data_IF_387194584924
#
_entry.id   IF_387194584924
#
_cell.length_a   1.000
_cell.length_b   1.000
_cell.length_c   1.000
_cell.angle_alpha   90.00
_cell.angle_beta   90.00
_cell.angle_gamma   90.00
#
_symmetry.space_group_name_H-M   'P 1'
#
loop_
_entity.id
_entity.type
_entity.pdbx_description
1 polymer ?
#
# COMPACT_ATOMS: atom_id res chain seq x y z
N UNK A 1 20.99 -27.60 -26.78
CA UNK A 1 20.50 -27.89 -28.63
C UNK A 1 20.94 -29.36 -28.63
N UNK A 2 19.59 -29.65 -28.94
CA UNK A 2 19.62 -31.29 -29.48
C UNK A 2 20.87 -30.98 -30.79
N UNK A 3 20.70 -31.89 -30.71
CA UNK A 3 21.98 -32.34 -32.23
C UNK A 3 20.84 -32.93 -33.57
N UNK A 4 21.24 -32.43 -34.79
CA UNK A 4 20.41 -32.64 -35.94
C UNK A 4 20.92 -33.64 -36.74
N UNK A 5 21.02 -34.57 -37.29
CA UNK A 5 21.41 -35.64 -38.11
C UNK A 5 20.46 -35.83 -39.27
N UNK A 6 20.86 -35.55 -40.42
CA UNK A 6 20.07 -36.20 -42.03
C UNK A 6 20.14 -37.46 -42.24
N UNK A 7 19.17 -38.68 -42.19
CA UNK A 7 19.01 -39.65 -42.76
C UNK A 7 18.18 -40.36 -43.25
N UNK A 8 18.20 -40.13 -45.10
CA UNK A 8 17.69 -39.75 -45.88
C UNK A 8 16.64 -38.85 -46.00
N UNK A 9 15.42 -39.41 -46.40
CA UNK A 9 13.91 -38.28 -45.75
C UNK A 9 13.39 -38.28 -44.61
N UNK A 10 14.68 -38.62 -43.74
CA UNK A 10 14.45 -38.13 -42.00
C UNK A 10 15.24 -38.11 -41.57
N UNK A 11 15.12 -37.11 -40.13
CA UNK A 11 15.87 -36.41 -39.35
C UNK A 11 15.80 -36.84 -38.31
N UNK A 12 17.43 -37.42 -37.67
CA UNK A 12 17.36 -37.99 -36.26
C UNK A 12 17.97 -37.16 -35.23
N UNK A 13 17.42 -36.62 -34.17
CA UNK A 13 17.51 -35.54 -33.62
C UNK A 13 17.80 -36.72 -32.28
N UNK A 14 18.67 -35.24 -31.61
CA UNK A 14 19.48 -35.96 -30.06
C UNK A 14 19.65 -35.07 -29.03
N UNK A 15 19.07 -35.24 -28.02
CA UNK A 15 18.90 -34.19 -26.80
C UNK A 15 19.64 -34.94 -26.04
N UNK A 16 20.94 -34.31 -24.90
CA UNK A 16 21.64 -34.69 -24.20
C UNK A 16 20.75 -34.28 -22.28
N UNK A 17 20.97 -35.20 -22.24
CA UNK A 17 20.31 -34.93 -20.34
C UNK A 17 21.12 -34.70 -19.19
N UNK A 18 22.19 -34.76 -19.29
CA UNK A 18 23.10 -34.80 -18.64
C UNK A 18 23.97 -36.32 -18.26
N UNK A 19 24.48 -36.46 -17.07
CA UNK A 19 25.05 -37.50 -16.80
C UNK A 19 24.41 -38.21 -15.80
N UNK A 20 24.43 -39.79 -15.96
CA UNK A 20 23.73 -40.34 -14.51
C UNK A 20 24.90 -40.79 -13.37
N UNK A 21 24.30 -41.07 -12.19
CA UNK A 21 25.25 -41.88 -11.08
C UNK A 21 26.22 -42.14 -11.42
N UNK A 22 26.41 -42.87 -12.53
CA UNK A 22 28.17 -43.37 -12.86
C UNK A 22 28.79 -42.56 -13.67
N UNK A 23 28.07 -40.93 -13.90
CA UNK A 23 29.20 -40.62 -15.29
C UNK A 23 28.91 -40.61 -16.87
N UNK A 24 27.68 -41.49 -16.76
CA UNK A 24 27.55 -41.91 -18.48
C UNK A 24 26.21 -40.71 -18.55
N UNK A 25 26.80 -40.26 -19.93
CA UNK A 25 25.42 -39.17 -20.07
C UNK A 25 24.44 -39.70 -21.17
N UNK A 26 23.53 -39.20 -20.52
CA UNK A 26 22.11 -39.34 -20.62
C UNK A 26 21.76 -39.08 -22.55
N UNK A 27 21.46 -39.87 -23.07
CA UNK A 27 20.64 -38.78 -24.41
C UNK A 27 19.37 -39.88 -24.55
N UNK A 28 18.38 -39.14 -25.51
CA UNK A 28 17.39 -39.34 -25.83
C UNK A 28 17.42 -38.80 -27.18
N UNK A 29 16.70 -40.04 -28.39
CA UNK A 29 16.95 -39.44 -29.48
C UNK A 29 15.07 -39.78 -29.89
N UNK A 30 14.89 -38.89 -31.11
CA UNK A 30 14.02 -39.02 -31.91
C UNK A 30 13.77 -38.95 -33.01
N UNK A 31 13.01 -39.56 -34.45
CA UNK A 31 12.84 -39.16 -35.52
C UNK A 31 11.90 -38.52 -36.17
N UNK A 32 12.16 -37.02 -37.04
CA UNK A 32 11.72 -36.57 -37.70
C UNK A 32 11.06 -36.56 -39.00
N UNK A 33 10.11 -36.87 -39.40
CA UNK A 33 9.84 -36.92 -41.03
C UNK A 33 8.94 -35.75 -41.61
N UNK A 34 9.58 -35.00 -42.25
CA UNK A 34 9.51 -33.47 -42.97
C UNK A 34 7.49 -34.38 -43.57
N UNK A 35 6.62 -33.01 -43.75
CA UNK A 35 6.05 -33.61 -44.66
C UNK A 35 6.10 -33.46 -46.32
N UNK A 36 5.34 -34.36 -46.76
CA UNK A 36 5.51 -34.54 -48.32
C UNK A 36 5.74 -33.38 -49.52
N UNK A 37 6.19 -33.59 -50.73
CA UNK A 37 6.31 -32.35 -50.77
C UNK A 37 7.33 -30.79 -50.40
N UNK A 38 8.26 -31.04 -49.62
CA UNK A 38 8.60 -29.92 -49.05
C UNK A 38 9.95 -30.07 -49.36
N UNK A 39 10.59 -28.71 -49.58
CA UNK A 39 11.43 -28.32 -50.36
C UNK A 39 13.10 -28.82 -49.08
N UNK A 40 14.24 -29.23 -49.48
CA UNK A 40 15.17 -29.92 -48.74
C UNK A 40 15.46 -28.71 -47.66
N UNK A 41 15.49 -27.16 -47.89
CA UNK A 41 15.97 -26.25 -47.02
C UNK A 41 14.97 -26.00 -46.64
N UNK A 42 13.30 -26.37 -46.40
CA UNK A 42 12.20 -25.76 -45.55
C UNK A 42 12.39 -27.42 -44.86
N UNK A 43 12.52 -28.21 -45.20
CA UNK A 43 12.63 -29.59 -44.31
C UNK A 43 13.53 -29.25 -43.23
N UNK A 44 14.98 -28.99 -43.60
CA UNK A 44 15.92 -28.60 -42.62
C UNK A 44 15.36 -28.07 -41.23
N UNK A 45 14.82 -26.35 -41.85
CA UNK A 45 13.96 -25.77 -40.86
C UNK A 45 12.90 -26.08 -40.01
N UNK A 46 11.94 -27.34 -40.95
CA UNK A 46 10.89 -27.65 -40.10
C UNK A 46 11.79 -28.70 -38.96
N UNK A 47 12.99 -29.33 -38.97
CA UNK A 47 13.63 -30.41 -38.10
C UNK A 47 14.37 -29.62 -36.98
N UNK A 48 14.86 -28.34 -37.57
CA UNK A 48 15.43 -27.74 -36.67
C UNK A 48 14.03 -27.01 -35.74
N UNK A 49 13.41 -26.46 -35.70
CA UNK A 49 12.34 -26.44 -35.15
C UNK A 49 11.31 -27.39 -34.31
N UNK A 50 10.89 -28.68 -34.71
CA UNK A 50 10.61 -29.82 -33.93
C UNK A 50 11.69 -30.31 -33.11
N UNK A 51 13.32 -29.98 -33.44
CA UNK A 51 14.13 -30.32 -32.28
C UNK A 51 14.15 -29.47 -31.17
N UNK A 52 13.84 -27.82 -31.21
CA UNK A 52 13.92 -27.19 -30.28
C UNK A 52 12.80 -27.38 -28.71
N UNK A 53 11.57 -27.24 -29.95
CA UNK A 53 10.50 -27.91 -29.28
C UNK A 53 10.31 -29.82 -28.31
N UNK A 54 11.14 -30.58 -28.89
CA UNK A 54 10.89 -31.99 -28.61
C UNK A 54 12.62 -31.68 -27.66
N UNK A 55 13.14 -30.92 -27.51
CA UNK A 55 14.67 -30.98 -26.54
C UNK A 55 13.59 -30.02 -25.09
N UNK A 56 12.75 -29.49 -25.17
CA UNK A 56 11.94 -28.78 -24.40
C UNK A 56 11.06 -29.54 -23.40
N UNK A 57 10.00 -30.15 -24.30
CA UNK A 57 9.38 -31.17 -23.71
C UNK A 57 9.89 -32.26 -23.01
N UNK A 58 11.28 -32.91 -23.39
CA UNK A 58 11.93 -34.06 -23.09
C UNK A 58 12.88 -34.05 -21.40
N UNK A 59 13.27 -32.17 -21.79
CA UNK A 59 13.94 -31.29 -20.48
C UNK A 59 12.77 -31.42 -19.36
N UNK A 60 11.76 -31.35 -19.48
CA UNK A 60 10.44 -31.24 -18.52
C UNK A 60 9.98 -29.92 -18.85
N UNK A 61 10.97 -28.94 -19.78
CA UNK A 61 10.40 -27.80 -20.09
C UNK A 61 8.62 -28.05 -20.25
N UNK A 62 7.35 -27.62 -19.86
CA UNK A 62 5.60 -27.30 -20.41
C UNK A 62 6.35 -26.40 -21.04
N UNK A 63 5.51 -27.03 -22.05
CA UNK A 63 4.93 -26.20 -23.50
C UNK A 63 4.68 -24.38 -22.88
N UNK A 64 5.50 -23.79 -22.79
CA UNK A 64 5.74 -22.10 -22.49
C UNK A 64 4.32 -21.62 -23.28
N UNK A 65 3.25 -20.99 -22.89
CA UNK A 65 2.10 -20.62 -23.46
C UNK A 65 1.96 -19.22 -22.82
N UNK A 66 3.28 -18.70 -24.40
CA UNK A 66 3.51 -17.24 -24.26
C UNK A 66 2.56 -16.92 -25.37
N UNK A 67 1.40 -17.53 -25.79
CA UNK A 67 0.70 -16.91 -26.77
C UNK A 67 -0.93 -16.38 -25.90
N UNK A 68 -0.82 -16.58 -24.70
CA UNK A 68 -2.23 -15.65 -23.57
C UNK A 68 -1.97 -14.68 -23.54
N UNK A 69 -2.76 -13.49 -23.16
CA UNK A 69 -3.31 -12.66 -23.05
C UNK A 69 -2.60 -12.39 -21.76
N UNK A 70 -2.55 -11.22 -21.22
CA UNK A 70 -2.02 -10.74 -19.84
C UNK A 70 -3.58 -11.07 -18.86
N UNK A 71 -4.57 -10.34 -19.69
CA UNK A 71 -5.59 -10.73 -18.86
C UNK A 71 -6.46 -12.36 -18.51
N UNK A 72 -5.73 -13.06 -19.57
CA UNK A 72 -6.15 -14.72 -19.25
C UNK A 72 -4.85 -14.85 -18.03
N UNK A 73 -3.87 -14.55 -17.63
CA UNK A 73 -2.57 -14.50 -16.64
C UNK A 73 -3.18 -14.25 -15.48
N UNK A 74 -3.67 -12.47 -15.87
CA UNK A 74 -3.92 -11.99 -14.34
C UNK A 74 -5.00 -12.68 -13.73
N UNK A 75 -6.35 -13.07 -14.66
CA UNK A 75 -7.30 -13.56 -14.10
C UNK A 75 -6.94 -15.04 -13.62
N UNK A 76 -5.77 -16.00 -14.05
CA UNK A 76 -5.19 -17.20 -13.34
C UNK A 76 -4.63 -16.98 -12.09
N UNK A 77 -3.95 -15.81 -12.14
CA UNK A 77 -3.29 -15.67 -10.91
C UNK A 77 -3.82 -15.51 -9.44
N UNK A 78 -5.35 -14.32 -10.45
CA UNK A 78 -6.44 -14.00 -8.85
C UNK A 78 -7.28 -15.04 -8.80
N UNK A 79 -7.38 -16.20 -9.57
CA UNK A 79 -8.22 -16.66 -9.08
C UNK A 79 -7.63 -18.33 -8.46
N UNK A 80 -6.35 -18.54 -9.07
CA UNK A 80 -5.63 -19.92 -8.56
C UNK A 80 -4.83 -19.82 -7.73
N UNK A 81 -3.91 -18.59 -7.95
CA UNK A 81 -2.50 -18.81 -6.64
C UNK A 81 -2.70 -17.35 -5.75
N UNK A 82 -3.59 -16.22 -5.94
CA UNK A 82 -3.75 -15.57 -4.97
C UNK A 82 -4.48 -15.80 -3.72
N UNK A 83 -5.78 -16.18 -3.67
CA UNK A 83 -6.12 -16.47 -2.85
C UNK A 83 -5.36 -17.46 -1.94
N UNK A 84 -4.40 -18.29 -2.23
CA UNK A 84 -3.37 -19.35 -1.25
C UNK A 84 -2.22 -18.70 -0.81
N UNK A 85 -1.95 -17.27 -1.13
CA UNK A 85 -0.39 -16.63 -0.78
C UNK A 85 -0.90 -15.26 -0.41
N UNK A 86 -1.82 -14.77 -0.54
CA UNK A 86 -2.17 -13.27 -0.22
C UNK A 86 -3.29 -13.37 0.95
N UNK A 87 -3.48 -12.40 1.67
CA UNK A 87 -4.40 -12.36 2.73
C UNK A 87 -5.24 -11.35 1.77
N UNK A 88 -6.63 -11.50 2.50
CA UNK A 88 -8.14 -10.84 1.47
C UNK A 88 -7.68 -9.52 0.81
N UNK A 89 -7.80 -8.72 1.96
CA UNK A 89 -7.24 -7.16 1.75
C UNK A 89 -5.95 -6.83 0.90
N UNK A 90 -4.99 -8.00 0.58
CA UNK A 90 -3.91 -7.38 0.03
C UNK A 90 -4.38 -7.95 -1.58
N UNK A 91 -4.79 -8.78 -1.74
CA UNK A 91 -5.42 -9.75 -2.97
C UNK A 91 -6.65 -8.48 -3.06
N UNK A 92 -7.81 -7.88 -2.56
CA UNK A 92 -8.67 -7.16 -3.29
C UNK A 92 -7.73 -5.51 -3.93
N UNK A 93 -7.05 -5.00 -3.39
CA UNK A 93 -5.30 -4.22 -3.22
C UNK A 93 -5.33 -4.23 -4.54
N UNK A 94 -4.65 -5.41 -4.65
CA UNK A 94 -3.86 -6.27 -5.78
C UNK A 94 -4.73 -5.78 -7.18
N UNK A 95 -5.87 -6.58 -7.34
CA UNK A 95 -6.65 -6.92 -8.23
C UNK A 95 -7.28 -5.20 -8.44
N UNK A 96 -7.71 -4.49 -7.63
CA UNK A 96 -7.91 -3.07 -8.07
C UNK A 96 -7.21 -2.56 -8.66
N UNK A 97 -5.72 -2.47 -8.30
CA UNK A 97 -4.72 -1.82 -9.03
C UNK A 97 -4.42 -2.01 -10.39
N UNK A 98 -4.62 -3.49 -10.61
CA UNK A 98 -4.12 -4.48 -11.97
C UNK A 98 -5.41 -3.55 -13.13
N UNK A 99 -7.11 -4.15 -12.19
CA UNK A 99 -7.62 -3.30 -13.31
C UNK A 99 -7.89 -2.09 -13.81
N UNK A 100 -7.45 -1.34 -12.39
CA UNK A 100 -7.81 -0.03 -12.84
C UNK A 100 -6.95 0.67 -13.51
N UNK A 101 -5.53 0.15 -13.54
CA UNK A 101 -3.93 0.31 -14.34
C UNK A 101 -3.39 -0.08 -15.51
N UNK A 102 -3.63 -1.13 -15.47
CA UNK A 102 -2.87 -2.55 -16.26
C UNK A 102 -3.75 -2.75 -16.76
N UNK A 103 -5.24 -3.42 -16.78
CA UNK A 103 -5.97 -3.84 -17.96
C UNK A 103 -6.45 -2.95 -18.99
N UNK A 104 -6.53 -1.57 -18.63
CA UNK A 104 -7.16 -0.83 -19.78
C UNK A 104 -6.22 -0.81 -20.95
N UNK A 105 -4.59 -1.22 -20.86
CA UNK A 105 -3.66 -1.05 -21.84
C UNK A 105 -3.20 -2.45 -22.00
N UNK A 106 -3.15 -3.00 -21.08
CA UNK A 106 -2.36 -4.44 -21.35
C UNK A 106 -2.93 -6.29 -21.44
N UNK A 107 -4.47 -5.36 -21.06
CA UNK A 107 -5.19 -6.70 -21.08
C UNK A 107 -5.39 -7.84 -22.26
N UNK A 108 -4.87 -7.19 -23.88
CA UNK A 108 -4.82 -7.64 -24.82
C UNK A 108 -3.19 -8.29 -25.52
N UNK A 109 -2.82 -7.85 -24.40
CA UNK A 109 -1.45 -8.05 -24.78
C UNK A 109 -0.99 -9.13 -24.70
N UNK A 110 -0.51 -10.05 -25.63
CA UNK A 110 0.11 -11.37 -25.35
C UNK A 110 1.30 -11.12 -24.71
N UNK A 111 1.54 -12.53 -23.72
CA UNK A 111 2.87 -12.73 -23.16
C UNK A 111 4.14 -12.40 -23.61
N UNK A 112 4.41 -13.42 -24.77
CA UNK A 112 5.79 -12.72 -25.43
C UNK A 112 5.94 -11.36 -26.10
N UNK A 113 4.77 -10.92 -26.16
CA UNK A 113 5.37 -9.16 -26.59
C UNK A 113 5.41 -8.07 -25.33
N UNK A 114 5.33 -8.42 -24.21
CA UNK A 114 5.24 -7.89 -22.89
C UNK A 114 7.13 -7.99 -22.49
N UNK A 115 7.54 -7.20 -23.24
CA UNK A 115 8.97 -6.97 -22.84
C UNK A 115 9.48 -5.82 -22.09
N UNK A 116 10.60 -5.74 -21.15
CA UNK A 116 11.48 -4.66 -20.55
C UNK A 116 11.00 -3.33 -21.15
N UNK A 117 11.62 -3.34 -22.56
CA UNK A 117 11.51 -2.09 -22.93
C UNK A 117 10.03 -1.51 -23.23
N UNK A 118 8.87 -2.52 -23.34
CA UNK A 118 7.39 -1.84 -23.73
C UNK A 118 7.32 -1.49 -22.10
N UNK A 119 7.33 -2.34 -20.76
CA UNK A 119 7.37 -2.21 -19.63
C UNK A 119 7.82 -0.90 -18.97
N UNK A 120 8.67 -0.12 -19.42
CA UNK A 120 9.23 0.86 -19.32
C UNK A 120 8.63 2.19 -20.26
N UNK A 121 8.24 1.91 -21.46
CA UNK A 121 7.26 2.73 -22.11
C UNK A 121 6.11 2.55 -21.21
N UNK A 122 5.64 2.00 -20.79
CA UNK A 122 4.00 1.74 -20.45
C UNK A 122 3.87 2.36 -18.81
N UNK A 123 5.46 2.61 -18.01
CA UNK A 123 5.11 2.98 -16.58
C UNK A 123 5.61 4.47 -16.90
N UNK A 124 6.06 5.00 -17.63
CA UNK A 124 6.51 6.59 -18.46
C UNK A 124 5.06 6.85 -18.52
N UNK A 125 4.56 6.25 -19.29
CA UNK A 125 2.65 6.89 -20.02
C UNK A 125 2.50 7.00 -18.70
N UNK A 126 2.37 6.03 -17.64
CA UNK A 126 1.44 5.94 -16.40
C UNK A 126 2.00 7.37 -15.34
N UNK A 127 3.19 7.54 -15.29
CA UNK A 127 3.66 8.93 -15.15
C UNK A 127 2.92 9.73 -15.76
N UNK A 128 2.69 10.26 -17.00
CA UNK A 128 2.22 11.15 -17.79
C UNK A 128 0.87 11.34 -17.33
N UNK A 129 0.25 10.33 -17.90
CA UNK A 129 -0.94 10.24 -18.46
C UNK A 129 -2.18 9.06 -17.33
N UNK A 130 -1.29 8.63 -16.23
CA UNK A 130 -1.48 7.52 -15.59
C UNK A 130 -3.18 7.90 -14.67
N UNK A 131 -3.40 8.83 -14.35
CA UNK A 131 -4.62 9.20 -13.47
C UNK A 131 -5.82 8.95 -14.85
N UNK A 132 -6.77 7.98 -14.58
CA UNK A 132 -7.96 7.64 -15.52
C UNK A 132 -9.26 8.58 -14.56
N UNK A 133 -8.60 9.06 -13.69
CA UNK A 133 -10.27 9.59 -12.66
C UNK A 133 -10.89 11.11 -13.53
N UNK A 134 -11.99 11.15 -14.31
CA UNK A 134 -12.33 12.08 -14.81
C UNK A 134 -12.81 13.22 -13.23
N UNK A 135 -12.05 14.41 -13.08
CA UNK A 135 -11.86 15.17 -12.16
C UNK A 135 -12.78 16.84 -12.55
N UNK A 136 -13.62 17.00 -11.93
CA UNK A 136 -14.55 18.34 -12.59
C UNK A 136 -14.11 19.13 -10.96
N UNK A 137 -14.25 20.23 -11.69
CA UNK A 137 -14.36 21.78 -10.64
C UNK A 137 -15.80 22.11 -10.58
N UNK A 138 -16.24 22.84 -9.65
CA UNK A 138 -17.61 23.97 -9.79
C UNK A 138 -16.73 24.91 -10.59
N UNK A 139 -17.40 25.75 -11.63
CA UNK A 139 -16.81 27.06 -12.21
C UNK A 139 -16.91 28.31 -10.97
N UNK A 140 -16.10 29.29 -11.40
CA UNK A 140 -15.52 30.48 -10.92
C UNK A 140 -16.92 31.20 -10.98
N UNK A 141 -17.46 31.60 -10.24
CA UNK A 141 -18.95 32.71 -9.87
C UNK A 141 -20.11 31.81 -9.92
N UNK A 142 -19.97 30.77 -9.79
CA UNK A 142 -21.35 29.70 -9.78
C UNK A 142 -22.07 29.86 -8.65
N UNK A 143 -22.75 30.84 -7.95
CA UNK A 143 -23.52 31.06 -6.63
C UNK A 143 -24.52 30.12 -6.65
N UNK A 144 -25.06 30.05 -5.60
CA UNK A 144 -26.64 29.22 -5.54
C UNK A 144 -27.09 29.85 -4.24
N UNK A 145 -28.03 30.93 -4.65
CA UNK A 145 -28.60 32.14 -3.75
C UNK A 145 -29.62 31.43 -3.49
N UNK A 146 -29.78 31.30 -1.93
CA UNK A 146 -31.02 30.98 -1.31
C UNK A 146 -30.67 29.64 -0.56
N UNK A 147 -29.50 28.86 -0.67
CA UNK A 147 -29.38 27.40 -0.68
C UNK A 147 -28.04 27.49 0.81
N UNK A 148 -28.42 27.05 1.60
CA UNK A 148 -27.31 26.84 2.84
C UNK A 148 -26.61 25.56 2.56
N UNK A 149 -25.53 25.19 3.01
CA UNK A 149 -24.46 23.93 2.71
C UNK A 149 -25.37 22.53 3.41
N UNK A 150 -26.54 22.71 4.55
CA UNK A 150 -27.54 21.83 4.70
C UNK A 150 -28.26 21.64 3.77
N UNK A 151 -29.33 22.64 3.00
CA UNK A 151 -29.73 22.38 2.23
C UNK A 151 -29.70 21.49 0.80
N UNK A 152 -28.54 22.01 0.46
CA UNK A 152 -27.64 21.51 -0.46
C UNK A 152 -27.50 19.40 -0.47
N UNK A 153 -27.08 20.00 0.99
CA UNK A 153 -27.05 18.28 1.25
C UNK A 153 -28.07 17.76 1.13
N UNK A 154 -28.92 17.96 2.08
CA UNK A 154 -30.61 17.33 2.05
C UNK A 154 -30.98 17.47 0.79
N UNK A 155 -30.90 18.18 -0.48
CA UNK A 155 -31.36 18.34 -1.92
C UNK A 155 -30.92 17.26 -2.42
N UNK A 156 -29.51 17.51 -2.41
CA UNK A 156 -28.83 16.14 -3.74
C UNK A 156 -28.99 15.05 -2.88
N UNK A 157 -28.82 14.41 -1.38
CA UNK A 157 -28.79 13.47 -0.54
C UNK A 157 -27.14 13.07 -0.39
N UNK A 158 -26.23 14.00 -0.70
CA UNK A 158 -24.94 14.44 -0.58
C UNK A 158 -24.24 14.44 0.93
N UNK A 159 -23.14 13.77 1.35
CA UNK A 159 -22.78 14.10 2.57
C UNK A 159 -22.43 15.50 2.49
N UNK A 160 -22.43 16.87 3.93
CA UNK A 160 -22.29 18.15 3.92
C UNK A 160 -20.24 18.37 3.24
N UNK A 161 -19.97 17.35 3.83
CA UNK A 161 -18.41 17.36 3.30
C UNK A 161 -18.37 17.50 1.80
N UNK A 162 -18.55 16.98 1.04
CA UNK A 162 -18.80 16.44 -0.28
C UNK A 162 -19.37 17.84 -0.76
N UNK A 163 -20.46 18.37 -0.13
CA UNK A 163 -20.82 19.60 -1.03
C UNK A 163 -20.04 21.27 -0.07
N UNK A 164 -19.49 20.94 0.54
CA UNK A 164 -18.39 22.10 1.16
C UNK A 164 -16.93 22.12 0.09
N UNK A 165 -16.70 20.55 0.00
CA UNK A 165 -15.84 20.42 -0.77
C UNK A 165 -15.85 21.09 -2.66
N UNK A 166 -17.66 20.75 -3.06
CA UNK A 166 -17.51 21.30 -4.13
C UNK A 166 -17.89 23.00 -4.48
N UNK A 167 -18.73 23.13 -3.15
CA UNK A 167 -18.55 24.96 -2.95
C UNK A 167 -17.21 25.50 -3.12
N UNK A 168 -15.97 25.50 -2.29
CA UNK A 168 -14.62 25.72 -2.21
C UNK A 168 -13.96 25.22 -3.58
N UNK A 169 -14.53 24.80 -4.91
CA UNK A 169 -13.68 24.26 -5.85
C UNK A 169 -12.86 23.20 -5.87
N UNK A 170 -12.90 22.69 -4.46
CA UNK A 170 -12.28 21.27 -4.89
C UNK A 170 -12.45 20.81 -6.04
N UNK A 171 -11.44 19.73 -6.52
CA UNK A 171 -11.83 18.67 -7.66
C UNK A 171 -12.65 17.66 -6.73
N UNK A 172 -14.03 17.27 -7.87
CA UNK A 172 -14.85 16.04 -7.73
C UNK A 172 -14.69 15.12 -8.46
N UNK A 173 -15.20 13.79 -8.44
CA UNK A 173 -15.05 12.86 -9.62
C UNK A 173 -17.13 12.85 -10.35
N UNK A 174 -16.36 12.51 -11.35
CA UNK A 174 -17.75 12.64 -12.30
C UNK A 174 -19.07 12.54 -11.48
N UNK A 175 -19.29 11.03 -11.15
CA UNK A 175 -20.40 10.48 -10.40
C UNK A 175 -20.94 11.46 -9.38
N UNK A 176 -20.15 11.94 -8.48
CA UNK A 176 -20.36 13.17 -7.70
C UNK A 176 -20.64 14.40 -8.45
N UNK A 177 -20.12 15.01 -9.54
CA UNK A 177 -20.39 16.05 -10.30
C UNK A 177 -22.15 15.79 -10.76
N UNK A 178 -22.10 14.70 -11.44
CA UNK A 178 -23.37 14.46 -11.85
C UNK A 178 -24.64 14.13 -10.75
N UNK A 179 -24.36 13.79 -9.96
CA UNK A 179 -25.61 13.54 -9.05
C UNK A 179 -25.66 14.69 -7.95
N UNK A 180 -24.64 15.64 -8.38
CA UNK A 180 -24.89 17.27 -7.90
C UNK A 180 -25.78 18.11 -8.85
N UNK A 181 -25.41 18.02 -10.24
CA UNK A 181 -25.79 18.93 -11.32
C UNK A 181 -27.35 18.21 -11.48
N UNK A 182 -27.87 17.03 -11.41
CA UNK A 182 -28.64 16.55 -11.86
C UNK A 182 -30.14 16.89 -10.16
N UNK A 183 -29.59 16.78 -9.22
CA UNK A 183 -30.02 17.58 -8.20
C UNK A 183 -30.89 18.93 -7.86
N UNK A 184 -29.92 19.82 -9.01
CA UNK A 184 -29.73 21.20 -9.31
C UNK A 184 -30.49 21.88 -10.61
N UNK A 185 -30.94 20.64 -11.17
CA UNK A 185 -32.00 20.66 -12.35
C UNK A 185 -31.27 21.40 -13.54
N UNK A 186 -29.61 20.77 -13.40
CA UNK A 186 -28.59 21.29 -14.46
C UNK A 186 -28.02 20.62 -14.75
N UNK A 187 -27.38 20.85 -16.04
CA UNK A 187 -26.52 20.07 -17.30
C UNK A 187 -25.19 19.99 -16.09
N UNK A 188 -24.78 19.44 -16.38
CA UNK A 188 -23.13 19.41 -15.64
C UNK A 188 -21.88 20.11 -16.46
N UNK A 189 -21.88 20.35 -17.62
CA UNK A 189 -21.40 21.07 -18.38
C UNK A 189 -21.62 22.67 -18.08
N UNK A 190 -22.74 22.81 -17.20
CA UNK A 190 -22.81 24.42 -16.90
C UNK A 190 -22.49 24.60 -15.46
N UNK A 191 -22.33 23.58 -14.74
CA UNK A 191 -21.99 23.93 -13.17
C UNK A 191 -20.44 23.39 -12.79
N UNK A 192 -20.06 22.59 -13.74
CA UNK A 192 -18.51 21.87 -13.55
C UNK A 192 -17.61 22.33 -15.31
N UNK A 193 -16.52 22.59 -14.73
CA UNK A 193 -15.25 22.79 -15.62
C UNK A 193 -14.74 21.03 -15.93
N UNK A 194 -14.18 20.61 -16.61
CA UNK A 194 -13.75 19.26 -16.99
C UNK A 194 -12.26 19.72 -16.62
N UNK A 195 -11.67 19.19 -15.31
CA UNK A 195 -10.51 19.62 -14.84
C UNK A 195 -9.66 18.19 -15.20
N UNK A 196 -10.37 17.20 -15.83
CA UNK A 196 -9.47 15.69 -16.34
C UNK A 196 -8.17 16.05 -16.56
N UNK A 197 -7.28 16.93 -15.95
CA UNK A 197 -5.73 17.13 -16.56
C UNK A 197 -5.49 15.73 -16.71
N UNK A 198 -4.09 15.61 -17.66
CA UNK A 198 -3.43 14.80 -17.74
C UNK A 198 -2.71 14.42 -16.65
N UNK A 199 -3.19 14.28 -15.05
CA UNK A 199 -2.30 14.36 -14.06
C UNK A 199 -1.30 12.76 -14.00
N UNK A 200 -0.16 12.78 -14.56
CA UNK A 200 0.44 11.40 -14.50
C UNK A 200 0.28 10.63 -12.69
N UNK A 201 1.02 9.33 -12.29
CA UNK A 201 0.71 9.06 -11.53
C UNK A 201 2.42 9.53 -10.65
N UNK A 202 2.25 9.04 -9.51
CA UNK A 202 3.20 9.19 -8.66
C UNK A 202 4.26 8.15 -8.89
N UNK A 203 5.91 8.45 -9.17
CA UNK A 203 6.60 7.10 -9.09
C UNK A 203 6.52 6.52 -7.90
N UNK A 204 6.25 6.66 -6.81
CA UNK A 204 5.46 5.29 -5.73
C UNK A 204 4.43 4.71 -6.04
N UNK A 205 3.53 5.15 -6.72
CA UNK A 205 2.25 4.27 -7.49
C UNK A 205 3.20 3.55 -8.51
N UNK A 206 3.19 4.21 -9.35
CA UNK A 206 4.05 3.56 -10.70
C UNK A 206 4.91 2.51 -10.09
N UNK A 207 5.72 2.29 -9.40
CA UNK A 207 6.41 1.45 -8.51
C UNK A 207 6.02 0.39 -8.15
N UNK A 208 4.81 0.93 -7.09
CA UNK A 208 3.69 0.08 -6.98
C UNK A 208 2.94 -1.26 -7.36
N UNK A 209 2.50 -0.25 -8.70
CA UNK A 209 2.18 -0.89 -10.02
C UNK A 209 3.05 -2.47 -10.30
N UNK A 210 4.34 -1.88 -10.88
CA UNK A 210 5.68 -2.46 -11.16
C UNK A 210 5.22 -3.74 -10.33
N UNK A 211 5.58 -3.52 -8.99
CA UNK A 211 5.23 -4.61 -7.99
C UNK A 211 4.45 -5.71 -8.09
N UNK A 212 3.16 -5.40 -8.33
CA UNK A 212 1.43 -5.85 -8.13
C UNK A 212 2.03 -7.18 -9.56
N UNK A 213 2.14 -6.33 -10.64
CA UNK A 213 2.63 -6.97 -12.17
C UNK A 213 3.70 -8.19 -11.94
N UNK A 214 5.16 -7.64 -11.01
CA UNK A 214 5.86 -8.67 -10.89
C UNK A 214 5.57 -10.07 -10.44
N UNK A 215 4.62 -9.70 -9.29
CA UNK A 215 4.46 -11.02 -8.57
C UNK A 215 2.99 -12.14 -9.30
N UNK A 216 2.38 -11.15 -10.04
CA UNK A 216 1.82 -12.02 -11.22
C UNK A 216 2.64 -12.85 -12.44
N UNK A 217 3.50 -12.28 -12.53
CA UNK A 217 4.44 -12.16 -13.61
C UNK A 217 5.84 -13.74 -12.89
N UNK A 218 5.96 -13.35 -11.63
CA UNK A 218 6.63 -14.59 -10.66
C UNK A 218 5.85 -15.58 -10.53
N UNK A 219 4.87 -15.73 -10.13
CA UNK A 219 3.68 -16.68 -10.47
C UNK A 219 4.03 -17.65 -11.51
N UNK A 220 3.77 -16.79 -12.31
CA UNK A 220 3.98 -17.35 -13.91
C UNK A 220 5.25 -18.27 -14.07
N UNK A 221 6.05 -17.32 -13.88
CA UNK A 221 7.73 -18.17 -13.85
C UNK A 221 7.58 -19.40 -12.81
N UNK A 222 7.65 -19.45 -11.65
CA UNK A 222 7.44 -20.60 -11.10
C UNK A 222 6.48 -21.70 -11.01
N UNK A 223 4.97 -21.41 -12.42
CA UNK A 223 4.41 -22.39 -13.22
C UNK A 223 4.87 -22.57 -14.23
N UNK A 224 6.21 -22.49 -14.69
CA UNK A 224 6.27 -22.49 -15.68
C UNK A 224 5.65 -22.23 -17.29
N UNK A 225 4.72 -20.99 -16.99
CA UNK A 225 3.80 -20.52 -17.50
C UNK A 225 5.07 -19.41 -18.59
N UNK A 226 5.83 -18.77 -18.16
CA UNK A 226 6.95 -18.12 -18.24
C UNK A 226 8.07 -18.72 -18.22
N UNK A 227 9.32 -18.16 -18.89
CA UNK A 227 10.85 -18.21 -18.73
C UNK A 227 11.57 -17.35 -17.78
N UNK A 228 10.77 -16.10 -17.84
CA UNK A 228 11.40 -14.87 -17.30
C UNK A 228 10.02 -13.71 -17.11
N UNK A 229 10.46 -12.80 -15.93
CA UNK A 229 9.65 -11.89 -15.69
C UNK A 229 10.14 -10.96 -16.06
N UNK A 230 9.20 -10.13 -16.74
CA UNK A 230 9.74 -9.18 -17.84
C UNK A 230 10.19 -7.82 -16.93
N UNK A 231 9.26 -7.68 -15.74
CA UNK A 231 9.27 -6.24 -14.38
C UNK A 231 10.79 -6.50 -14.36
N UNK A 232 11.00 -7.66 -13.59
CA UNK A 232 13.14 -7.52 -13.38
C UNK A 232 13.90 -6.93 -14.05
N UNK A 233 13.76 -6.81 -15.39
CA UNK A 233 15.14 -5.70 -15.89
C UNK A 233 13.89 -4.58 -16.33
N UNK A 234 12.42 -4.58 -16.24
CA UNK A 234 12.00 -2.94 -16.80
C UNK A 234 12.72 -2.26 -15.45
N UNK A 235 12.74 -0.68 -16.01
CA UNK A 235 13.39 0.62 -14.66
C UNK A 235 11.69 1.21 -14.50
N UNK A 236 11.81 1.30 -13.25
CA UNK A 236 10.15 1.94 -13.09
C UNK A 236 10.83 3.28 -12.58
N UNK A 237 9.79 4.85 -12.28
CA UNK A 237 10.46 5.61 -12.43
C UNK A 237 10.89 5.92 -11.36
N UNK A 238 11.57 7.32 -10.61
CA UNK A 238 12.38 7.54 -9.73
C UNK A 238 10.86 8.08 -8.68
N UNK A 239 11.71 7.18 -7.37
CA UNK A 239 10.52 7.56 -6.34
C UNK A 239 11.23 8.59 -5.57
N UNK A 240 10.70 10.10 -5.89
CA UNK A 240 10.95 11.25 -4.83
C UNK A 240 9.99 11.22 -4.02
N UNK A 241 11.21 10.71 -2.56
CA UNK A 241 11.12 10.62 -1.24
C UNK A 241 10.93 11.51 -0.24
N UNK A 242 9.96 12.36 0.20
CA UNK A 242 9.84 13.66 0.84
C UNK A 242 10.16 12.31 2.49
N UNK A 243 11.18 13.49 2.88
CA UNK A 243 11.49 13.41 4.15
C UNK A 243 10.05 13.19 5.11
N UNK A 244 10.24 12.78 6.28
CA UNK A 244 9.03 12.22 7.22
C UNK A 244 9.05 13.48 7.80
N UNK A 245 7.62 14.02 8.25
CA UNK A 245 7.32 15.18 9.01
C UNK A 245 7.47 14.97 10.54
N UNK A 246 8.30 15.09 11.11
CA UNK A 246 8.11 14.69 12.90
C UNK A 246 7.88 16.16 13.52
N UNK A 247 7.61 16.17 14.80
CA UNK A 247 7.73 16.68 15.64
C UNK A 247 9.08 17.16 16.43
N UNK A 248 9.96 17.85 16.53
CA UNK A 248 10.91 17.65 17.61
C UNK A 248 10.07 18.35 19.48
N UNK A 249 11.07 17.83 20.01
CA UNK A 249 10.77 18.06 21.77
C UNK A 249 9.87 19.31 22.04
N UNK A 250 10.71 20.75 21.52
CA UNK A 250 10.04 22.05 21.65
C UNK A 250 8.82 22.03 21.23
N UNK A 251 8.47 21.66 19.84
CA UNK A 251 7.29 21.27 18.96
C UNK A 251 6.11 20.47 19.77
N UNK A 252 6.52 19.28 20.12
CA UNK A 252 5.52 18.10 21.10
C UNK A 252 5.21 18.92 21.93
N UNK A 253 5.81 19.69 23.09
CA UNK A 253 5.83 19.99 24.25
C UNK A 253 4.33 21.58 23.90
N UNK A 254 4.35 22.24 22.82
CA UNK A 254 3.48 22.68 21.68
C UNK A 254 2.26 22.37 21.73
N UNK A 255 2.73 21.36 20.91
CA UNK A 255 1.35 20.14 20.49
C UNK A 255 0.59 19.99 21.42
N UNK A 256 0.95 19.54 22.88
CA UNK A 256 0.50 18.89 23.65
C UNK A 256 -0.53 19.82 24.60
N UNK A 257 0.58 20.66 24.53
CA UNK A 257 -0.39 22.09 25.21
C UNK A 257 -1.44 22.50 24.61
N UNK A 258 -1.37 22.80 23.37
CA UNK A 258 -2.53 23.14 22.58
C UNK A 258 -3.79 22.59 22.43
N UNK A 259 -3.28 20.44 22.63
CA UNK A 259 -4.31 19.95 22.43
C UNK A 259 -4.97 19.59 23.60
N UNK A 260 -4.43 19.98 24.54
CA UNK A 260 -5.32 20.61 26.29
C UNK A 260 -6.73 21.10 25.85
N UNK A 261 -6.77 21.88 25.00
CA UNK A 261 -8.05 23.41 25.11
C UNK A 261 -8.51 22.48 23.81
N UNK A 262 -8.90 21.57 23.15
CA UNK A 262 -9.49 20.84 22.14
C UNK A 262 -10.59 20.48 22.75
N UNK A 263 -12.54 20.85 22.66
CA UNK A 263 -12.88 20.10 22.96
C UNK A 263 -13.49 18.68 22.58
N UNK A 264 -13.04 18.21 21.76
CA UNK A 264 -12.85 16.57 21.52
C UNK A 264 -11.69 16.11 22.22
N UNK A 265 -12.31 15.75 23.89
CA UNK A 265 -11.21 15.16 24.39
C UNK A 265 -10.88 13.94 24.13
N UNK A 266 -11.69 12.68 23.10
CA UNK A 266 -11.25 12.12 22.69
C UNK A 266 -10.11 11.87 21.88
N UNK A 267 -10.34 13.00 20.85
CA UNK A 267 -8.64 13.48 20.59
C UNK A 267 -7.41 13.72 20.89
N UNK A 268 -7.68 14.22 21.85
CA UNK A 268 -6.87 14.62 22.66
C UNK A 268 -6.17 13.14 23.40
N UNK A 269 -6.75 12.56 23.73
CA UNK A 269 -6.17 11.18 24.46
C UNK A 269 -6.00 10.30 23.18
N UNK A 270 -6.46 10.09 21.67
CA UNK A 270 -5.53 9.42 21.02
C UNK A 270 -4.33 10.12 20.55
N UNK A 271 -4.48 11.23 20.61
CA UNK A 271 -2.73 12.03 20.12
C UNK A 271 -1.83 11.80 21.12
N UNK A 272 -2.37 11.70 22.60
CA UNK A 272 -1.14 11.26 23.82
C UNK A 272 -1.20 10.18 23.50
N UNK A 273 -1.73 9.29 22.94
CA UNK A 273 -1.34 7.56 22.76
C UNK A 273 -0.52 7.43 22.09
N UNK A 274 -0.95 7.90 20.80
CA UNK A 274 0.27 7.69 19.40
C UNK A 274 1.77 8.20 19.96
N UNK A 275 1.81 9.55 20.78
CA UNK A 275 2.91 10.40 21.23
C UNK A 275 3.50 9.21 21.62
N UNK A 276 2.47 8.90 22.97
CA UNK A 276 3.18 7.82 23.96
C UNK A 276 4.24 5.93 23.97
N UNK A 277 3.66 5.56 22.54
CA UNK A 277 3.44 4.17 22.28
C UNK A 277 4.12 4.00 21.08
N UNK A 278 3.61 4.95 19.81
CA UNK A 278 4.34 4.89 18.65
C UNK A 278 3.26 3.73 18.07
N UNK A 279 2.40 4.06 18.40
CA UNK A 279 1.42 2.71 17.70
C UNK A 279 0.46 2.51 16.62
N UNK A 280 0.40 2.01 15.42
CA UNK A 280 -0.39 1.93 14.28
C UNK A 280 -1.26 2.39 14.19
N UNK A 281 -1.75 3.48 13.23
CA UNK A 281 -3.15 3.88 13.21
C UNK A 281 -4.38 2.53 13.18
N UNK A 282 -4.44 1.30 12.42
CA UNK A 282 -4.95 0.55 12.56
C UNK A 282 -5.33 -0.67 13.93
N UNK A 283 -4.10 -0.52 14.45
CA UNK A 283 -3.70 -1.02 15.83
C UNK A 283 -4.45 -0.35 16.60
N UNK A 284 -4.40 0.72 16.60
CA UNK A 284 -4.96 2.06 18.00
C UNK A 284 -7.05 1.73 17.60
N UNK A 285 -6.97 1.92 15.95
CA UNK A 285 -8.27 1.86 16.44
C UNK A 285 -9.13 0.57 16.42
N UNK A 286 -8.11 -0.18 16.42
CA UNK A 286 -8.68 -2.06 17.10
C UNK A 286 -8.75 -2.21 18.32
N UNK A 287 -8.04 -1.02 19.33
CA UNK A 287 -8.03 -1.52 20.21
C UNK A 287 -9.87 -1.90 20.93
N UNK A 288 -9.41 -2.64 21.89
CA UNK A 288 -10.59 -2.86 22.96
C UNK A 288 -10.40 -3.02 24.11
N UNK A 289 -11.02 -2.55 25.19
CA UNK A 289 -10.94 -2.29 26.68
C UNK A 289 -10.16 -3.44 27.24
N UNK A 290 -10.69 -4.49 26.91
CA UNK A 290 -9.79 -6.26 26.80
C UNK A 290 -8.16 -6.05 27.00
N UNK A 291 -8.06 -5.38 26.05
CA UNK A 291 -6.82 -5.07 25.28
C UNK A 291 -5.63 -4.03 26.86
N UNK A 292 -6.46 -3.65 27.71
CA UNK A 292 -5.75 -2.27 28.35
C UNK A 292 -6.19 -2.53 29.80
N UNK A 293 -5.27 -3.05 30.55
CA UNK A 293 -5.35 -3.16 31.59
C UNK A 293 -4.56 -1.98 32.56
N UNK A 294 -5.45 -1.65 32.97
CA UNK A 294 -5.74 0.19 33.92
C UNK A 294 -4.83 0.10 35.20
N UNK A 295 -4.81 -0.70 35.57
CA UNK A 295 -4.35 -0.86 37.09
C UNK A 295 -2.81 -0.75 36.83
N UNK A 296 -2.45 -2.08 36.07
CA UNK A 296 -0.68 -2.40 35.77
C UNK A 296 0.02 -1.67 34.63
N UNK A 297 -0.96 -0.49 34.08
CA UNK A 297 -0.91 0.33 33.05
C UNK A 297 -0.21 -0.42 31.76
N UNK A 298 -0.98 -1.89 31.58
CA UNK A 298 0.12 -2.40 29.89
C UNK A 298 -1.27 -2.68 29.10
N UNK A 299 -0.70 -1.95 27.97
CA UNK A 299 -1.27 -1.87 26.58
C UNK A 299 -1.04 -3.21 25.79
N UNK A 300 -1.48 -4.03 25.55
CA UNK A 300 -1.24 -5.25 24.77
C UNK A 300 -2.10 -5.50 23.30
N UNK A 301 -1.07 -4.91 22.09
CA UNK A 301 -0.95 -4.70 20.68
C UNK A 301 -1.62 -6.04 20.44
N UNK A 302 -2.59 -6.66 19.92
CA UNK A 302 -3.03 -8.18 19.23
C UNK A 302 -4.24 -8.17 18.06
N UNK A 303 -4.33 -6.64 17.54
CA UNK A 303 -4.92 -6.70 16.53
C UNK A 303 -5.00 -5.60 15.53
N UNK A 304 -5.23 -5.54 14.55
CA UNK A 304 -5.38 -4.43 13.32
C UNK A 304 -6.68 -4.34 13.09
N UNK A 305 -7.57 -3.43 12.91
CA UNK A 305 -8.60 -2.70 11.87
C UNK A 305 -8.24 -2.41 10.56
N UNK A 306 -9.08 -3.38 9.73
CA UNK A 306 -9.23 -3.14 8.40
C UNK A 306 -10.68 -3.04 7.65
N UNK A 307 -10.47 -2.09 6.56
CA UNK A 307 -11.90 -1.89 6.31
C UNK A 307 -11.99 -3.30 4.59
N UNK A 308 -12.62 -3.92 4.99
CA UNK A 308 -13.35 -5.12 3.66
C UNK A 308 -14.11 -4.29 3.17
N UNK A 309 -14.59 -4.73 1.93
CA UNK A 309 -15.95 -4.06 1.54
C UNK A 309 -16.67 -3.22 1.79
N UNK A 310 -16.54 -2.06 2.50
CA UNK A 310 -16.98 -1.06 3.48
C UNK A 310 -16.89 -1.43 4.51
N UNK A 311 -16.94 -2.70 5.08
CA UNK A 311 -16.84 -3.00 6.38
C UNK A 311 -15.93 -2.72 7.69
N UNK A 312 -15.95 -2.42 8.29
CA UNK A 312 -14.53 -2.55 9.46
C UNK A 312 -14.51 -3.81 10.21
N UNK A 313 -13.09 -4.23 10.03
CA UNK A 313 -13.07 -5.49 10.43
C UNK A 313 -11.69 -5.99 11.54
N UNK A 314 -11.93 -6.53 12.47
CA UNK A 314 -10.66 -6.67 13.34
C UNK A 314 -10.14 -7.85 13.40
N UNK A 315 -8.64 -7.70 12.72
CA UNK A 315 -7.90 -8.75 12.44
C UNK A 315 -6.81 -9.05 13.12
N UNK A 316 -5.75 -10.42 13.36
CA UNK A 316 -5.07 -10.32 13.62
C UNK A 316 -3.84 -9.48 12.62
N UNK A 317 -2.27 -8.99 13.31
CA UNK A 317 -1.38 -8.34 12.62
C UNK A 317 -0.91 -9.11 11.67
N UNK A 318 -0.34 -8.33 10.86
CA UNK A 318 0.32 -9.28 9.70
C UNK A 318 1.61 -10.45 10.24
N UNK A 319 1.79 -9.97 11.15
CA UNK A 319 3.56 -11.04 11.42
C UNK A 319 3.31 -11.12 12.99
N UNK A 320 3.84 -12.13 13.37
CA UNK A 320 4.03 -12.61 14.85
C UNK A 320 4.54 -11.60 15.44
N UNK A 321 5.30 -11.08 14.94
CA UNK A 321 6.68 -9.43 15.71
C UNK A 321 5.71 -8.50 16.09
N UNK A 322 4.63 -8.55 15.24
CA UNK A 322 3.80 -6.93 15.59
C UNK A 322 2.92 -6.93 16.77
N UNK A 323 2.88 -8.50 17.65
CA UNK A 323 1.76 -8.51 18.97
C UNK A 323 2.99 -8.26 19.87
N UNK A 324 2.65 -6.98 20.57
CA UNK A 324 3.66 -6.59 21.78
C UNK A 324 3.02 -5.86 22.83
N UNK A 325 3.76 -5.96 23.88
CA UNK A 325 3.31 -4.98 25.14
C UNK A 325 3.52 -3.81 24.93
N UNK A 326 2.76 -3.09 26.10
CA UNK A 326 3.32 -1.80 25.87
C UNK A 326 2.85 -1.36 27.02
N UNK A 327 4.19 -0.68 28.18
CA UNK A 327 3.60 -0.49 29.47
C UNK A 327 3.22 1.05 29.15
N UNK A 328 2.30 2.17 29.38
CA UNK A 328 2.06 2.96 29.35
C UNK A 328 2.24 4.07 30.77
N UNK A 329 2.62 5.10 30.43
CA UNK A 329 3.39 6.29 31.26
C UNK A 329 1.64 6.49 32.11
N UNK A 330 2.04 6.76 33.25
CA UNK A 330 0.93 6.84 34.45
C UNK A 330 -0.09 8.27 33.94
N UNK A 331 0.46 9.09 33.23
CA UNK A 331 -0.21 9.85 32.92
C UNK A 331 -0.88 9.55 31.72
N UNK A 332 -1.21 8.59 31.23
CA UNK A 332 -1.39 8.31 30.01
C UNK A 332 -2.66 7.32 30.28
N UNK A 333 -2.69 6.63 31.32
CA UNK A 333 -3.52 5.45 32.42
C UNK A 333 -4.23 6.78 32.78
N UNK A 334 -4.04 7.84 33.11
CA UNK A 334 -4.80 8.71 33.76
C UNK A 334 -6.46 9.27 32.86
N UNK A 335 -5.54 9.63 31.66
CA UNK A 335 -6.08 9.87 30.48
C UNK A 335 -7.21 8.77 29.94
N UNK A 336 -6.73 7.76 29.89
CA UNK A 336 -7.16 6.51 29.65
C UNK A 336 -8.47 5.89 30.40
N UNK A 337 -8.25 6.55 31.83
CA UNK A 337 -9.45 6.34 32.64
C UNK A 337 -10.70 7.02 32.90
N UNK A 338 -9.87 9.03 32.74
CA UNK A 338 -10.93 9.79 32.25
C UNK A 338 -11.65 8.97 31.06
N UNK A 339 -11.11 9.29 30.16
CA UNK A 339 -11.52 8.64 28.91
C UNK A 339 -12.99 7.46 28.80
N UNK A 340 -12.56 6.62 29.73
CA UNK A 340 -13.50 5.30 29.67
C UNK A 340 -14.41 5.98 30.54
N UNK A 341 -14.55 6.88 31.28
CA UNK A 341 -15.96 7.48 31.91
C UNK A 341 -16.75 7.95 31.19
N UNK A 342 -15.66 9.19 30.06
CA UNK A 342 -16.48 9.92 29.42
C UNK A 342 -17.48 9.29 27.75
N UNK A 343 -16.81 7.85 28.01
CA UNK A 343 -17.34 7.06 26.88
C UNK A 343 -18.24 6.42 27.55
N UNK A 344 -18.14 6.21 28.64
CA UNK A 344 -19.81 5.40 29.16
C UNK A 344 -20.80 6.85 29.29
N UNK A 345 -20.71 7.69 29.82
CA UNK A 345 -21.76 9.03 29.59
C UNK A 345 -22.34 9.13 28.07
N UNK A 346 -21.34 9.14 27.35
CA UNK A 346 -21.92 9.39 25.84
C UNK A 346 -22.63 7.97 25.18
N UNK A 347 -22.37 6.72 25.84
CA UNK A 347 -23.12 5.96 25.76
C UNK A 347 -24.74 5.53 26.15
N UNK A 348 -24.63 5.92 27.60
CA UNK A 348 -25.91 6.08 28.25
C UNK A 348 -26.92 7.29 27.71
N UNK A 349 -26.38 8.63 26.86
CA UNK A 349 -27.07 9.55 26.33
C UNK A 349 -27.20 8.99 25.16
N UNK A 350 -26.81 8.57 24.16
CA UNK A 350 -27.02 8.13 22.82
C UNK A 350 -28.56 6.61 22.90
N UNK A 351 -28.44 5.79 23.76
CA UNK A 351 -29.07 5.15 24.54
C UNK A 351 -28.77 4.11 23.32
N UNK A 352 -30.18 3.43 22.45
CA UNK A 352 -30.23 2.49 21.79
C UNK A 352 -29.61 3.04 20.10
N UNK A 353 -28.96 4.20 20.42
CA UNK A 353 -28.44 3.65 18.71
C UNK A 353 -26.94 3.84 18.91
N UNK A 354 -26.55 3.77 20.50
CA UNK A 354 -25.12 3.15 20.57
C UNK A 354 -24.71 1.45 19.92
N UNK A 355 -23.83 1.59 19.35
CA UNK A 355 -23.48 0.11 18.75
C UNK A 355 -23.02 -0.47 20.05
N UNK A 356 -23.07 -1.88 20.39
CA UNK A 356 -22.36 -2.05 21.64
C UNK A 356 -20.76 -3.21 21.04
N UNK A 357 -19.98 -2.07 20.48
CA UNK A 357 -18.89 -2.95 20.17
C UNK A 357 -17.69 -2.25 21.80
N UNK A 358 -16.85 -2.69 22.05
CA UNK A 358 -16.09 -2.66 23.49
C UNK A 358 -14.82 -1.95 23.49
N UNK A 359 -14.80 -1.05 22.03
CA UNK A 359 -13.96 -0.56 21.41
C UNK A 359 -13.13 0.67 22.00
N UNK A 360 -12.20 0.89 22.25
CA UNK A 360 -11.64 2.46 23.11
C UNK A 360 -11.80 3.45 22.69
N UNK A 361 -12.19 3.28 21.47
CA UNK A 361 -11.72 4.71 20.72
C UNK A 361 -13.04 4.35 19.76
N UNK A 362 -14.24 5.41 19.59
CA UNK A 362 -15.59 4.89 18.85
C UNK A 362 -15.11 6.12 18.14
N UNK A 363 -16.47 6.33 16.98
CA UNK A 363 -17.40 6.96 16.76
C UNK A 363 -18.50 7.88 17.46
N UNK A 364 -19.44 8.52 16.70
CA UNK A 364 -20.52 9.17 17.94
C UNK A 364 -21.74 7.97 17.94
N UNK A 365 -21.40 6.94 17.40
CA UNK A 365 -22.69 5.91 17.12
C UNK A 365 -22.20 4.99 17.99
N UNK A 366 -20.77 4.69 18.62
CA UNK A 366 -20.31 3.84 19.59
C UNK A 366 -19.55 2.23 18.53
N UNK A 367 -19.30 3.18 17.27
CA UNK A 367 -19.02 2.00 15.93
C UNK A 367 -17.12 2.58 16.13
N UNK A 368 -16.28 1.47 15.22
CA UNK A 368 -14.69 1.89 14.77
C UNK A 368 -14.36 3.33 14.68
N UNK A 369 -13.54 3.89 14.57
CA UNK A 369 -13.09 5.07 14.28
C UNK A 369 -12.07 4.68 13.04
N UNK A 370 -12.41 5.54 11.89
CA UNK A 370 -11.56 5.53 10.37
C UNK A 370 -10.61 6.52 11.09
N UNK A 371 -9.11 5.81 10.10
CA UNK A 371 -7.98 6.28 10.55
C UNK A 371 -8.07 7.92 9.24
N UNK A 372 -8.80 7.96 8.17
CA UNK A 372 -9.46 8.81 7.43
C UNK A 372 -10.10 10.26 8.64
N UNK A 373 -10.91 9.77 9.09
CA UNK A 373 -11.72 10.94 9.88
C UNK A 373 -10.12 11.39 11.60
N UNK A 374 -9.50 10.71 11.56
CA UNK A 374 -8.46 10.85 12.34
C UNK A 374 -7.10 12.09 11.66
N UNK A 375 -6.98 11.47 10.59
CA UNK A 375 -6.51 12.45 9.46
C UNK A 375 -6.95 13.97 9.36
N UNK A 376 -8.02 13.61 8.75
CA UNK A 376 -8.81 14.89 8.56
C UNK A 376 -8.77 16.05 9.86
N UNK A 377 -9.28 15.33 11.28
CA UNK A 377 -9.11 16.00 12.63
C UNK A 377 -7.59 16.82 12.78
N UNK A 378 -6.79 15.69 12.21
CA UNK A 378 -5.06 16.10 12.65
C UNK A 378 -4.87 17.38 12.13
N UNK A 379 -5.11 17.38 10.95
CA UNK A 379 -4.93 18.42 9.79
C UNK A 379 -5.38 19.61 10.22
N UNK A 380 -6.58 19.74 10.23
CA UNK A 380 -7.79 20.71 11.08
C UNK A 380 -7.19 21.22 11.53
N UNK A 381 -6.51 20.46 12.74
CA UNK A 381 -5.78 21.04 14.07
C UNK A 381 -4.75 21.38 13.88
N UNK A 382 -3.51 21.21 13.45
CA UNK A 382 -2.47 21.66 13.06
C UNK A 382 -2.67 22.75 11.69
N UNK A 383 -3.43 23.38 11.53
CA UNK A 383 -3.75 24.15 10.63
C UNK A 383 -4.42 25.13 11.13
N UNK A 384 -4.95 24.91 12.55
CA UNK A 384 -5.94 26.09 12.85
C UNK A 384 -4.81 26.70 14.45
N UNK A 385 -3.89 25.78 14.76
CA UNK A 385 -3.00 25.97 15.45
C UNK A 385 -1.29 26.31 15.20
N UNK A 386 -1.46 26.60 14.24
CA UNK A 386 -0.41 26.90 13.21
C UNK A 386 0.78 25.95 13.14
N UNK A 387 0.81 24.79 13.69
CA UNK A 387 1.68 23.78 13.85
C UNK A 387 1.90 22.97 11.90
N UNK A 388 2.80 22.26 11.95
CA UNK A 388 3.41 21.33 11.21
C UNK A 388 2.36 21.11 10.47
N UNK A 389 2.39 20.09 9.06
CA UNK A 389 1.35 19.54 8.48
C UNK A 389 1.36 18.38 8.79
N UNK A 390 0.65 17.59 10.00
CA UNK A 390 0.65 16.15 10.66
C UNK A 390 -0.16 14.98 10.38
N UNK A 391 0.16 14.21 9.59
CA UNK A 391 -0.80 12.87 9.77
C UNK A 391 -0.85 12.09 10.76
N UNK A 392 -1.42 11.46 10.94
CA UNK A 392 -1.51 9.87 12.40
C UNK A 392 -0.20 9.49 12.49
N UNK A 393 0.35 8.69 11.37
CA UNK A 393 1.58 8.43 10.77
C UNK A 393 3.16 8.75 11.20
N UNK A 394 2.40 10.63 11.55
CA UNK A 394 3.71 11.53 11.56
C UNK A 394 3.95 11.59 13.43
N UNK A 395 2.65 11.46 14.20
CA UNK A 395 2.78 11.24 15.59
C UNK A 395 3.93 9.47 15.67
N UNK A 396 3.46 8.98 15.28
CA UNK A 396 4.85 7.68 15.28
C UNK A 396 5.86 7.77 15.08
N UNK A 397 6.28 8.41 14.02
CA UNK A 397 7.61 9.54 13.56
C UNK A 397 8.29 9.75 14.86
N UNK A 398 7.32 11.16 15.11
CA UNK A 398 8.10 11.87 16.54
C UNK A 398 8.42 10.98 17.32
N UNK A 399 7.20 10.10 18.31
CA UNK A 399 7.86 8.71 19.12
C UNK A 399 9.12 8.19 19.01
N UNK A 400 9.15 7.74 17.82
CA UNK A 400 10.39 7.07 17.22
C UNK A 400 11.83 7.92 16.95
N UNK A 401 11.55 9.28 16.72
CA UNK A 401 12.93 10.06 17.02
C UNK A 401 12.75 10.87 18.10
N UNK A 402 11.60 10.91 18.92
CA UNK A 402 12.31 11.07 20.89
C UNK A 402 13.42 10.30 21.17
N UNK A 403 13.04 8.61 20.88
CA UNK A 403 13.73 7.70 21.63
C UNK A 403 15.02 7.80 20.78
N UNK A 404 15.42 7.79 20.06
CA UNK A 404 16.42 8.27 19.15
C UNK A 404 17.21 9.52 19.98
N UNK A 405 16.55 10.60 20.07
CA UNK A 405 17.38 11.64 20.56
C UNK A 405 17.46 11.36 22.15
N UNK A 406 17.19 10.47 22.47
CA UNK A 406 16.52 9.68 23.92
C UNK A 406 17.65 8.65 23.97
N UNK A 407 18.92 8.49 23.01
CA UNK A 407 19.79 7.71 22.96
C UNK A 407 19.30 5.91 23.27
N UNK A 408 18.44 6.00 22.87
CA UNK A 408 17.60 4.44 22.56
C UNK A 408 18.03 3.92 21.48
N UNK A 409 18.61 2.40 21.74
CA UNK A 409 19.41 1.99 20.32
C UNK A 409 18.39 1.43 19.72
N UNK A 410 18.60 1.62 17.95
CA UNK A 410 17.64 1.32 16.97
C UNK A 410 17.02 -0.41 17.18
N UNK A 411 17.08 -1.18 17.86
CA UNK A 411 16.75 -2.26 18.68
C UNK A 411 15.37 -2.10 19.46
N UNK A 412 15.57 -1.43 20.39
CA UNK A 412 14.92 -0.99 21.38
C UNK A 412 13.54 -0.09 20.96
N UNK A 413 13.85 0.60 20.16
CA UNK A 413 13.03 1.49 19.25
C UNK A 413 12.03 0.20 17.94
N UNK A 414 12.98 -0.25 17.03
CA UNK A 414 12.03 -1.47 16.67
C UNK A 414 11.13 -2.08 17.51
N UNK A 415 11.29 -2.92 18.56
CA UNK A 415 10.64 -3.97 19.07
C UNK A 415 9.34 -2.75 19.79
N UNK A 416 9.87 -1.53 20.15
CA UNK A 416 8.85 -1.04 20.84
C UNK A 416 7.43 -0.14 19.61
N UNK A 417 8.10 -0.22 18.42
CA UNK A 417 7.36 0.21 17.29
C UNK A 417 6.50 -1.46 16.61
N UNK A 418 7.54 -2.54 17.00
CA UNK A 418 6.96 -4.16 16.29
C UNK A 418 7.02 -3.43 14.91
N UNK A 419 8.16 -3.23 14.37
CA UNK A 419 9.03 -3.68 13.32
C UNK A 419 9.93 -4.93 13.46
N UNK A 420 9.13 -6.15 12.63
CA UNK A 420 10.15 -7.26 12.35
C UNK A 420 11.51 -7.17 12.17
N UNK A 421 11.62 -6.21 11.42
CA UNK A 421 13.29 -5.80 11.06
C UNK A 421 13.69 -4.78 11.42
N UNK A 422 14.85 -4.67 12.07
CA UNK A 422 15.68 -3.74 12.46
C UNK A 422 16.07 -2.44 11.74
N UNK A 423 16.31 -2.76 9.96
CA UNK A 423 16.52 -2.56 9.00
C UNK A 423 15.64 -1.27 8.80
N UNK A 424 14.46 -1.23 8.73
CA UNK A 424 13.00 -0.38 8.37
C UNK A 424 13.77 0.51 9.24
N UNK A 425 14.03 0.56 10.60
CA UNK A 425 13.93 1.71 11.78
C UNK A 425 15.09 2.36 11.14
N UNK A 426 16.00 1.63 11.10
CA UNK A 426 17.28 2.26 10.59
C UNK A 426 17.59 3.45 9.25
N UNK A 427 16.60 2.60 8.03
CA UNK A 427 16.07 2.88 6.92
C UNK A 427 15.47 4.63 6.90
N UNK A 428 14.56 4.48 8.28
CA UNK A 428 13.18 5.65 8.10
C UNK A 428 13.64 6.79 8.79
N UNK A 429 15.16 6.32 9.97
CA UNK A 429 15.28 7.44 10.98
C UNK A 429 16.69 7.39 10.85
N UNK A 430 17.53 6.96 9.73
CA UNK A 430 19.17 6.86 9.15
C UNK A 430 19.10 8.72 9.66
N UNK A 431 18.72 9.80 9.29
CA UNK A 431 19.01 11.09 9.41
C UNK A 431 18.79 11.67 10.94
N UNK A 432 18.24 11.21 11.85
CA UNK A 432 17.94 11.78 12.88
C UNK A 432 19.38 10.82 13.88
N UNK A 433 19.70 9.60 13.60
CA UNK A 433 20.79 8.89 13.89
C UNK A 433 21.97 9.51 13.31
N UNK A 434 22.27 10.26 12.31
CA UNK A 434 23.48 11.32 12.13
C UNK A 434 23.44 12.41 12.76
N UNK A 435 22.27 12.96 13.19
CA UNK A 435 22.62 14.10 14.14
C UNK A 435 22.89 13.72 15.66
N UNK A 436 22.99 12.28 15.80
CA UNK A 436 23.43 11.80 16.98
C UNK A 436 24.90 11.35 17.17
N UNK A 437 25.05 11.80 15.75
CA UNK A 437 26.92 11.33 15.55
C UNK A 437 27.59 12.33 16.39
N UNK A 438 27.34 13.94 16.09
CA UNK A 438 27.50 14.79 16.58
C UNK A 438 27.67 15.12 17.84
N UNK A 439 27.10 14.37 18.80
CA UNK A 439 26.56 14.20 20.45
C UNK A 439 27.69 13.07 21.06
N UNK A 440 27.70 12.21 19.89
CA UNK A 440 29.09 10.85 20.33
C UNK A 440 30.39 11.18 20.25
N UNK A 441 30.52 12.34 19.14
CA UNK A 441 31.76 12.93 18.95
C UNK A 441 31.85 13.68 20.24
N UNK A 442 30.97 14.59 20.51
CA UNK A 442 31.19 14.92 22.84
C UNK A 442 31.54 14.28 23.40
N UNK A 443 30.83 13.39 23.19
CA UNK A 443 30.98 12.71 24.21
C UNK A 443 32.18 11.92 25.27
N UNK A 444 32.72 11.41 23.61
CA UNK A 444 34.14 10.74 23.53
C UNK A 444 35.14 12.05 23.49
N UNK A 445 35.16 13.35 23.57
CA UNK A 445 35.34 14.85 23.81
C UNK A 445 35.96 14.70 25.42
N UNK A 446 34.45 14.68 26.16
CA UNK A 446 34.54 14.95 27.11
C UNK A 446 35.05 13.98 28.31
N UNK A 447 34.69 12.86 27.55
CA UNK A 447 35.47 11.05 28.26
C UNK A 447 36.82 11.01 28.61
N UNK A 448 37.52 11.11 27.02
CA UNK A 448 38.77 11.26 26.97
C UNK A 448 39.88 12.45 27.17
N UNK A 449 38.96 13.47 26.99
CA UNK A 449 40.13 15.10 26.55
C UNK A 449 39.75 16.08 27.45
N UNK A 450 38.62 16.29 28.02
CA UNK A 450 38.49 17.42 28.91
C UNK A 450 38.65 16.58 30.47
N UNK A 451 39.44 17.14 30.85
CA UNK A 451 40.01 16.80 32.40
C UNK A 451 38.48 17.18 33.08
N UNK A 452 38.25 16.49 34.07
CA UNK A 452 37.23 17.28 35.42
C UNK A 452 38.27 18.66 35.99
N UNK A 453 37.37 19.56 35.70
CA UNK A 453 37.93 20.29 36.55
C UNK A 453 37.43 20.26 38.09
#
# INVERSE_FOLDING_TARGET
MASIRKRGDTFTITAYMGYDEKGRQIKKTTTFRPPDGVTAGKAEKLAKQYAAVWEDEIKGYVALDENRTFAELAKWYFDTVAPSVLKEHTLLNYRATIDKHVMPRLARERLKNITPPMLDSFFADLQKSGRSDESFRLKEGVAFEGYTQQTLADKTGMGRTSIHNILIGKSVRRPTAEKFAAAMDMPMKKLFDDITGNHGLSGATVNKIKLNMSAIFTAAVKKEILRRNPCHLATPPKIDTKPAVYLDEGQCRVFLDRLRHQPDSQFEVICNVFLATGIRCGELCALHWEDIDLDTGVMSIRHTLVRLNGVYTRTQPKTAGSKRRIVLPAYIVRLMKEHRLKQAERRLKAGCTWTAMDAVFTNESGNYLSACILNTKLHRFCAQEGLPDLHVHSLRHTHASLLINGNFTAKVVANRLGHVNTRTTLEVYSHVFAETEEKAMQAIDMALFRKAE
#
